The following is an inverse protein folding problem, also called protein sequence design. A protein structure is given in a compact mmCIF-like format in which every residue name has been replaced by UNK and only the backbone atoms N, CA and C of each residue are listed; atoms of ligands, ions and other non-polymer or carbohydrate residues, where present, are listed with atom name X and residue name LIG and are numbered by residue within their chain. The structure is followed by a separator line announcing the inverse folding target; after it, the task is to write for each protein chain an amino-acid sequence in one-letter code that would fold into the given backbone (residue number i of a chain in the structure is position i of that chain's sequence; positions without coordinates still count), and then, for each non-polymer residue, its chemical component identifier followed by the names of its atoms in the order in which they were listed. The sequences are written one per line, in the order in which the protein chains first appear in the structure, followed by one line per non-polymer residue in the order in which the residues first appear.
data_IF_701682572121
#
_entry.id   IF_701682572121
#
_cell.length_a   1.000
_cell.length_b   1.000
_cell.length_c   1.000
_cell.angle_alpha   90.00
_cell.angle_beta   90.00
_cell.angle_gamma   90.00
#
_symmetry.space_group_name_H-M   'P 1'
#
loop_
_entity.id
_entity.type
_entity.pdbx_description
1 polymer ?
#
# COMPACT_ATOMS: atom_id res chain seq x y z
N UNK A 1 -42.09 8.36 19.96
CA UNK A 1 -41.14 8.17 19.08
C UNK A 1 -40.06 9.48 19.07
N UNK A 2 -38.74 9.44 19.31
CA UNK A 2 -38.15 10.84 19.86
C UNK A 2 -37.65 11.24 18.50
N UNK A 3 -37.58 11.95 17.60
CA UNK A 3 -37.30 12.46 15.88
C UNK A 3 -35.87 11.73 16.08
N UNK A 4 -35.20 11.37 14.86
CA UNK A 4 -33.85 11.14 14.50
C UNK A 4 -33.05 12.07 14.55
N UNK A 5 -33.67 12.88 13.80
CA UNK A 5 -33.12 14.90 13.38
C UNK A 5 -32.45 15.31 14.73
N UNK A 6 -33.23 15.27 16.17
CA UNK A 6 -32.79 15.93 17.02
C UNK A 6 -31.26 15.35 17.65
N UNK A 7 -31.50 13.76 17.70
CA UNK A 7 -30.29 13.01 18.54
C UNK A 7 -29.25 13.47 17.08
N UNK A 8 -29.11 13.68 15.77
CA UNK A 8 -27.94 14.44 15.30
C UNK A 8 -27.80 15.49 15.18
N UNK A 9 -28.71 16.58 15.83
CA UNK A 9 -27.77 17.76 16.26
C UNK A 9 -27.57 17.97 17.48
N UNK A 10 -27.72 17.41 18.26
CA UNK A 10 -27.10 17.23 19.51
C UNK A 10 -25.51 16.66 19.53
N UNK A 11 -25.42 15.36 18.46
CA UNK A 11 -24.39 14.92 18.45
C UNK A 11 -23.36 15.99 17.71
N UNK A 12 -23.83 16.39 16.98
CA UNK A 12 -23.06 17.58 15.76
C UNK A 12 -22.28 18.89 17.12
N UNK A 13 -23.43 19.26 18.22
CA UNK A 13 -23.40 20.49 18.48
C UNK A 13 -21.93 19.71 19.75
N UNK A 14 -22.47 18.37 20.35
CA UNK A 14 -21.53 17.49 20.87
C UNK A 14 -20.21 17.94 20.39
N UNK A 15 -20.12 17.37 19.09
CA UNK A 15 -18.53 17.32 18.44
C UNK A 15 -17.78 18.62 18.08
N UNK A 16 -18.82 20.16 18.12
CA UNK A 16 -18.08 21.38 18.17
C UNK A 16 -17.50 21.72 19.42
N UNK A 17 -18.66 21.41 20.86
CA UNK A 17 -18.48 22.31 21.68
C UNK A 17 -17.32 20.86 23.08
N UNK A 18 -18.07 19.87 22.99
CA UNK A 18 -16.86 19.09 24.09
C UNK A 18 -16.99 17.69 22.96
N UNK A 19 -15.91 17.62 21.81
CA UNK A 19 -15.59 16.28 21.16
C UNK A 19 -15.15 15.09 22.03
N UNK A 20 -14.62 15.51 22.91
CA UNK A 20 -14.21 14.35 24.00
C UNK A 20 -14.95 13.62 24.85
N UNK A 21 -15.78 14.56 25.03
CA UNK A 21 -16.88 13.90 25.82
C UNK A 21 -18.18 13.21 25.09
N UNK A 22 -17.69 13.54 23.92
CA UNK A 22 -19.25 12.91 22.93
C UNK A 22 -18.42 11.35 22.39
N UNK A 23 -17.12 11.05 22.18
CA UNK A 23 -16.47 9.46 22.44
C UNK A 23 -16.20 9.18 22.91
N UNK A 24 -15.95 9.71 24.58
CA UNK A 24 -16.10 9.02 25.64
C UNK A 24 -17.52 8.92 26.20
N UNK A 25 -18.69 9.01 25.15
CA UNK A 25 -19.91 8.56 25.62
C UNK A 25 -20.59 7.27 25.68
N UNK A 26 -21.09 6.36 26.45
CA UNK A 26 -21.54 5.43 26.25
C UNK A 26 -22.22 4.67 24.86
N UNK A 27 -23.03 5.47 24.20
CA UNK A 27 -23.27 5.43 23.21
C UNK A 27 -22.46 5.76 22.02
N UNK A 28 -21.12 6.21 22.01
CA UNK A 28 -20.25 6.04 20.68
C UNK A 28 -19.16 5.15 21.37
N UNK A 29 -18.71 4.91 22.32
CA UNK A 29 -18.19 3.68 23.22
C UNK A 29 -18.96 2.19 22.59
N UNK A 30 -20.36 2.04 22.43
CA UNK A 30 -20.59 0.96 22.12
C UNK A 30 -20.72 0.89 20.87
N UNK A 31 -20.32 1.61 19.90
CA UNK A 31 -19.94 1.66 18.40
C UNK A 31 -18.84 1.08 18.27
N UNK A 32 -17.70 1.99 18.78
CA UNK A 32 -16.28 1.24 19.01
C UNK A 32 -16.20 -0.72 19.03
N UNK A 33 -17.01 -0.80 20.08
CA UNK A 33 -17.23 -2.10 20.57
C UNK A 33 -17.89 -3.16 19.46
N UNK A 34 -18.96 -2.74 19.45
CA UNK A 34 -19.60 -3.21 18.03
C UNK A 34 -18.52 -3.55 17.08
N UNK A 35 -17.56 -2.50 16.26
CA UNK A 35 -16.85 -2.67 15.44
C UNK A 35 -16.16 -3.10 15.38
N UNK A 36 -15.05 -3.23 17.32
CA UNK A 36 -13.81 -4.35 17.75
C UNK A 36 -14.56 -6.00 17.29
N UNK A 37 -15.50 -5.82 18.26
CA UNK A 37 -16.52 -7.57 18.15
C UNK A 37 -16.76 -7.62 16.58
N UNK A 38 -16.81 -7.43 15.60
CA UNK A 38 -17.44 -7.84 14.08
C UNK A 38 -15.81 -8.21 13.76
N UNK A 39 -14.77 -7.65 14.05
CA UNK A 39 -13.44 -7.83 13.39
C UNK A 39 -12.89 -8.61 14.32
N UNK A 40 -12.94 -9.18 15.07
CA UNK A 40 -12.63 -10.33 16.44
C UNK A 40 -13.15 -11.57 15.69
N UNK A 41 -14.68 -11.72 15.50
CA UNK A 41 -15.28 -12.40 14.59
C UNK A 41 -14.70 -13.27 13.04
N UNK A 42 -14.16 -12.19 12.49
CA UNK A 42 -13.57 -11.99 11.38
C UNK A 42 -11.52 -12.23 11.45
N UNK A 43 -11.47 -12.75 12.51
CA UNK A 43 -9.87 -13.13 12.89
C UNK A 43 -9.25 -11.95 12.96
N UNK A 44 -9.40 -10.59 13.53
CA UNK A 44 -8.39 -9.80 13.63
C UNK A 44 -7.73 -9.49 14.49
N UNK A 45 -8.09 -9.35 15.51
CA UNK A 45 -7.91 -8.94 16.91
C UNK A 45 -7.70 -10.73 17.42
N UNK A 46 -6.55 -11.40 17.52
CA UNK A 46 -6.63 -12.49 18.18
C UNK A 46 -6.27 -12.53 19.64
N UNK A 47 -5.19 -11.72 19.82
CA UNK A 47 -4.51 -12.06 21.19
C UNK A 47 -5.00 -10.48 22.38
N UNK A 48 -5.41 -9.51 21.37
CA UNK A 48 -5.67 -8.01 22.84
C UNK A 48 -7.08 -8.42 23.15
N UNK A 49 -7.30 -8.01 24.51
CA UNK A 49 -8.81 -7.72 24.59
C UNK A 49 -9.59 -6.62 24.12
N UNK A 50 -10.78 -7.10 24.02
CA UNK A 50 -11.97 -6.11 23.60
C UNK A 50 -11.86 -4.65 24.49
N UNK A 51 -11.24 -4.66 25.74
CA UNK A 51 -11.11 -3.24 26.12
C UNK A 51 -10.44 -2.45 25.58
N UNK A 52 -9.09 -3.44 25.55
CA UNK A 52 -7.73 -2.73 24.90
C UNK A 52 -8.06 -2.19 24.01
N UNK A 53 -8.16 -3.02 22.76
CA UNK A 53 -8.38 -2.89 21.31
C UNK A 53 -9.53 -1.50 21.21
N UNK A 54 -10.48 -1.01 21.64
CA UNK A 54 -11.46 -0.18 22.13
C UNK A 54 -11.05 1.41 22.25
N UNK A 55 -10.22 0.87 23.92
CA UNK A 55 -9.39 1.87 24.02
C UNK A 55 -8.07 2.58 23.58
N UNK A 56 -7.83 1.54 22.34
CA UNK A 56 -6.58 2.33 21.79
C UNK A 56 -7.35 3.20 20.29
N UNK A 57 -7.87 2.42 19.65
CA UNK A 57 -9.23 3.53 18.59
C UNK A 57 -9.61 4.74 19.50
N UNK A 58 -10.09 4.41 20.42
CA UNK A 58 -10.74 5.81 21.58
C UNK A 58 -9.44 6.78 21.44
N UNK A 59 -7.94 6.46 21.59
CA UNK A 59 -6.86 7.77 21.98
C UNK A 59 -6.76 8.05 20.41
N UNK A 60 -6.36 7.19 19.45
CA UNK A 60 -6.49 7.45 18.18
C UNK A 60 -7.09 8.29 17.32
N UNK A 61 -8.42 8.14 17.72
CA UNK A 61 -9.85 9.20 17.74
C UNK A 61 -9.76 10.36 17.83
N UNK A 62 -9.45 10.56 19.68
CA UNK A 62 -9.23 11.66 20.24
C UNK A 62 -7.69 12.39 20.19
N UNK A 63 -6.82 12.12 19.96
CA UNK A 63 -6.01 11.98 18.68
C UNK A 63 -6.10 13.60 17.15
N UNK A 64 -7.32 12.83 16.81
CA UNK A 64 -7.24 13.13 15.26
C UNK A 64 -8.88 13.97 15.40
N UNK A 65 -9.13 14.58 16.68
CA UNK A 65 -10.77 14.51 16.87
C UNK A 65 -10.83 15.88 15.82
N UNK A 66 -10.30 16.85 16.12
CA UNK A 66 -9.91 18.31 15.37
C UNK A 66 -10.15 18.23 13.95
N UNK A 67 -9.16 17.20 13.16
CA UNK A 67 -9.53 16.82 11.43
C UNK A 67 -10.88 16.06 11.92
N UNK A 68 -11.69 15.28 12.52
CA UNK A 68 -13.03 14.58 12.39
C UNK A 68 -13.84 15.79 12.40
N UNK A 69 -14.04 16.57 13.50
CA UNK A 69 -14.53 18.07 13.29
C UNK A 69 -14.33 18.77 11.68
N UNK A 70 -13.26 19.18 11.41
CA UNK A 70 -13.40 19.73 9.95
C UNK A 70 -14.01 19.13 8.79
N UNK A 71 -13.56 16.98 8.97
CA UNK A 71 -14.35 16.53 7.95
C UNK A 71 -15.69 16.68 7.69
N UNK A 72 -16.33 15.95 9.03
CA UNK A 72 -18.01 16.10 8.55
C UNK A 72 -18.66 17.20 8.55
N UNK A 73 -19.56 16.90 7.70
CA UNK A 73 -20.97 17.85 7.49
C UNK A 73 -21.88 16.97 7.13
N UNK A 74 -23.06 18.03 8.17
CA UNK A 74 -24.28 17.44 8.89
C UNK A 74 -24.93 17.34 7.16
N UNK A 75 -24.67 17.85 6.01
CA UNK A 75 -25.33 17.70 4.45
C UNK A 75 -25.28 16.06 4.13
N UNK A 76 -24.32 15.59 4.97
CA UNK A 76 -23.85 14.62 3.92
C UNK A 76 -24.38 12.92 4.80
N UNK A 77 -25.37 13.24 5.92
CA UNK A 77 -26.01 12.23 6.41
C UNK A 77 -25.83 12.17 7.93
N UNK A 78 -25.94 11.57 8.79
CA UNK A 78 -25.71 11.53 10.35
C UNK A 78 -24.56 10.78 11.01
N UNK A 79 -24.36 11.63 11.78
CA UNK A 79 -22.81 11.33 12.36
C UNK A 79 -22.53 10.21 12.96
N UNK A 80 -23.56 9.67 13.63
CA UNK A 80 -23.10 7.89 14.42
C UNK A 80 -22.91 7.13 13.08
N UNK A 81 -23.39 7.19 11.56
CA UNK A 81 -22.84 6.27 10.03
C UNK A 81 -21.44 6.59 10.04
N UNK A 82 -21.42 8.01 10.17
CA UNK A 82 -20.22 8.55 10.04
C UNK A 82 -18.98 8.56 10.40
N UNK A 83 -19.32 8.22 11.83
CA UNK A 83 -18.10 7.85 13.36
C UNK A 83 -18.04 6.66 13.35
N UNK A 84 -18.81 5.76 12.89
CA UNK A 84 -18.99 4.02 12.65
C UNK A 84 -17.81 3.53 11.53
N UNK A 85 -17.98 4.69 10.41
CA UNK A 85 -16.58 4.27 9.56
C UNK A 85 -15.56 4.59 9.29
N UNK A 86 -15.54 5.87 9.91
CA UNK A 86 -14.35 6.36 10.89
C UNK A 86 -13.25 5.12 11.89
N UNK A 87 -14.06 5.13 12.92
CA UNK A 87 -13.92 3.31 13.48
C UNK A 87 -13.68 2.56 13.18
N UNK A 88 -14.44 1.84 12.02
CA UNK A 88 -14.14 1.35 11.07
C UNK A 88 -12.42 1.30 10.29
N UNK A 89 -12.52 2.58 9.96
CA UNK A 89 -10.76 2.44 9.35
C UNK A 89 -9.50 2.40 10.19
N UNK A 90 -10.00 3.02 11.39
CA UNK A 90 -8.94 2.60 12.12
C UNK A 90 -8.77 1.27 12.95
N UNK A 91 -9.98 0.81 13.51
CA UNK A 91 -9.58 -0.86 13.28
C UNK A 91 -9.34 -1.35 12.70
N UNK A 92 -9.28 -1.73 11.07
CA UNK A 92 -8.72 -1.95 9.91
C UNK A 92 -7.30 -1.21 10.00
N UNK A 93 -6.71 -0.67 10.64
CA UNK A 93 -5.74 -0.03 10.34
C UNK A 93 -4.37 -0.51 11.41
N UNK A 94 -5.52 -1.00 12.65
CA UNK A 94 -4.66 -1.23 13.94
C UNK A 94 -4.27 -3.22 13.54
N UNK A 95 -5.34 -3.45 13.31
CA UNK A 95 -5.47 -4.75 12.56
C UNK A 95 -3.99 -5.07 11.33
N UNK A 96 -3.43 -4.18 10.22
CA UNK A 96 -3.05 -3.71 9.74
C UNK A 96 -1.36 -4.12 10.31
N UNK A 97 -1.38 -3.21 11.30
CA UNK A 97 0.15 -2.65 12.09
C UNK A 97 0.32 -3.77 12.98
N UNK A 98 -0.76 -4.57 13.29
CA UNK A 98 -0.63 -5.98 14.15
C UNK A 98 -0.05 -6.73 13.43
N UNK A 99 -0.56 -7.25 12.14
CA UNK A 99 0.22 -7.94 11.35
C UNK A 99 1.56 -7.96 10.83
N UNK A 100 1.88 -6.07 10.48
CA UNK A 100 3.17 -6.02 10.46
C UNK A 100 4.27 -6.25 11.17
N UNK A 101 3.89 -6.00 12.62
CA UNK A 101 4.39 -6.05 13.72
C UNK A 101 4.16 -7.58 14.23
N UNK A 102 3.55 -8.60 13.42
CA UNK A 102 3.42 -9.89 13.75
C UNK A 102 4.45 -10.60 12.79
N UNK A 103 4.46 -10.07 12.04
CA UNK A 103 5.45 -10.32 10.54
C UNK A 103 7.11 -9.98 11.30
N UNK A 104 6.82 -8.70 11.71
CA UNK A 104 8.38 -8.22 12.35
C UNK A 104 9.11 -9.00 13.82
N UNK A 105 8.07 -9.35 14.72
CA UNK A 105 8.37 -10.22 15.89
C UNK A 105 8.55 -11.88 15.49
N UNK A 106 7.37 -12.32 14.93
CA UNK A 106 8.26 -13.68 14.84
C UNK A 106 9.36 -14.15 14.16
N UNK A 107 10.59 -12.78 13.27
CA UNK A 107 11.76 -12.58 12.81
C UNK A 107 12.42 -12.41 13.97
N UNK A 108 12.03 -12.42 15.43
CA UNK A 108 12.72 -11.95 16.83
C UNK A 108 12.51 -13.37 17.47
N UNK A 109 11.74 -13.79 17.83
CA UNK A 109 11.03 -14.42 18.87
C UNK A 109 11.15 -16.12 18.06
N UNK A 110 11.57 -16.07 17.16
CA UNK A 110 11.08 -18.31 17.22
C UNK A 110 12.92 -18.33 16.33
N UNK A 111 14.13 -17.41 16.73
CA UNK A 111 14.99 -17.63 16.59
C UNK A 111 15.56 -18.85 17.83
N UNK A 112 16.14 -19.96 17.43
CA UNK A 112 17.02 -20.49 18.11
C UNK A 112 18.50 -19.95 18.26
N UNK A 113 18.84 -19.58 19.38
CA UNK A 113 20.21 -19.35 19.53
C UNK A 113 21.30 -19.28 18.60
N UNK A 114 21.04 -20.20 17.48
CA UNK A 114 21.72 -19.97 16.70
C UNK A 114 21.98 -19.66 14.68
N UNK A 115 21.42 -18.55 14.76
CA UNK A 115 20.99 -17.68 13.85
C UNK A 115 21.57 -16.41 13.90
N UNK A 116 22.60 -16.38 14.34
CA UNK A 116 23.85 -15.90 13.70
C UNK A 116 23.62 -15.99 12.65
N UNK A 117 23.34 -14.23 11.91
CA UNK A 117 23.62 -14.11 10.68
C UNK A 117 24.15 -15.02 9.90
N UNK A 118 23.95 -16.51 9.21
CA UNK A 118 23.95 -17.52 8.43
C UNK A 118 22.97 -17.60 7.45
N UNK A 119 23.56 -16.90 6.22
CA UNK A 119 23.18 -17.39 4.95
C UNK A 119 21.69 -17.72 4.42
N UNK A 120 21.45 -16.82 4.15
CA UNK A 120 19.94 -16.83 2.98
C UNK A 120 20.80 -17.62 1.78
N UNK A 121 20.65 -18.49 1.58
CA UNK A 121 21.67 -19.65 0.83
C UNK A 121 21.06 -18.88 -0.45
N UNK A 122 21.90 -18.19 -0.94
CA UNK A 122 21.72 -17.68 -2.46
C UNK A 122 21.29 -18.59 -3.46
N UNK A 123 21.18 -19.62 -3.42
CA UNK A 123 20.38 -20.92 -3.98
C UNK A 123 18.94 -19.97 -3.82
N UNK A 124 18.14 -20.26 -3.01
CA UNK A 124 16.78 -19.45 -2.70
C UNK A 124 16.79 -18.08 -3.60
N UNK A 125 16.96 -17.18 -3.09
CA UNK A 125 17.22 -16.29 -3.59
C UNK A 125 17.01 -16.13 -5.32
N UNK A 126 18.39 -16.95 -5.67
CA UNK A 126 18.22 -16.93 -7.05
C UNK A 126 16.91 -17.80 -7.55
N UNK A 127 16.48 -18.82 -6.93
CA UNK A 127 15.20 -19.40 -7.23
C UNK A 127 13.87 -18.75 -7.51
N UNK A 128 14.30 -17.71 -6.32
CA UNK A 128 12.70 -16.71 -6.20
C UNK A 128 12.97 -15.46 -7.44
N UNK A 129 14.71 -15.35 -7.60
CA UNK A 129 14.33 -14.29 -9.45
C UNK A 129 14.15 -15.45 -10.46
N UNK A 130 14.98 -16.56 -10.76
CA UNK A 130 14.11 -17.50 -11.90
C UNK A 130 12.78 -17.44 -11.72
N UNK A 131 11.42 -17.44 -10.80
CA UNK A 131 10.24 -17.73 -10.74
C UNK A 131 9.60 -15.82 -11.08
N UNK A 132 10.32 -14.62 -10.95
CA UNK A 132 10.38 -14.03 -11.40
C UNK A 132 10.69 -13.86 -12.63
N UNK A 133 11.39 -13.62 -13.37
CA UNK A 133 11.78 -13.82 -14.47
C UNK A 133 10.72 -14.68 -15.47
N UNK A 134 10.88 -15.97 -15.11
CA UNK A 134 9.54 -16.86 -15.94
C UNK A 134 8.15 -16.22 -15.76
N UNK A 135 7.79 -15.43 -15.06
CA UNK A 135 6.70 -14.83 -14.67
C UNK A 135 6.45 -13.18 -15.77
N UNK A 136 7.74 -12.66 -16.30
CA UNK A 136 7.74 -11.55 -16.90
C UNK A 136 7.96 -12.27 -18.18
N UNK A 137 8.45 -13.27 -18.55
CA UNK A 137 8.80 -13.82 -20.05
C UNK A 137 7.20 -14.47 -19.93
N UNK A 138 6.37 -14.60 -19.64
CA UNK A 138 5.07 -14.86 -20.00
C UNK A 138 3.97 -14.59 -20.27
N UNK A 139 4.10 -12.67 -20.20
CA UNK A 139 3.24 -12.12 -20.68
C UNK A 139 4.01 -11.05 -21.56
N UNK A 140 3.81 -11.67 -23.23
CA UNK A 140 4.57 -11.07 -24.35
C UNK A 140 3.37 -9.91 -24.66
N UNK A 141 2.21 -9.55 -24.13
CA UNK A 141 1.64 -8.26 -25.34
C UNK A 141 1.77 -7.07 -24.35
N UNK A 142 2.26 -7.26 -23.09
CA UNK A 142 2.39 -5.78 -22.16
C UNK A 142 3.35 -6.37 -21.57
N UNK A 143 4.86 -6.93 -21.56
CA UNK A 143 5.48 -7.53 -21.31
C UNK A 143 6.67 -5.77 -20.85
N UNK A 144 7.09 -4.89 -21.89
CA UNK A 144 7.54 -4.09 -21.82
C UNK A 144 6.75 -2.85 -21.15
N UNK A 145 5.82 -2.87 -21.06
CA UNK A 145 4.94 -1.74 -19.92
C UNK A 145 5.25 -1.95 -18.96
N UNK A 146 4.84 -3.80 -18.60
CA UNK A 146 5.03 -4.04 -17.20
C UNK A 146 6.26 -3.67 -16.64
N UNK A 147 7.36 -4.37 -17.17
CA UNK A 147 8.50 -4.04 -16.55
C UNK A 147 9.10 -2.37 -16.42
N UNK A 148 8.62 -2.15 -17.14
CA UNK A 148 9.04 -0.35 -16.88
C UNK A 148 8.20 -0.12 -15.77
N UNK A 149 6.95 -0.21 -15.59
CA UNK A 149 6.51 -0.07 -14.91
C UNK A 149 6.49 -0.06 -13.58
N UNK A 150 7.46 -1.72 -13.64
CA UNK A 150 7.82 -2.21 -12.24
C UNK A 150 9.19 -1.68 -11.99
N UNK A 151 9.86 -1.22 -12.63
CA UNK A 151 10.83 -0.45 -12.30
C UNK A 151 10.96 0.70 -11.99
N UNK A 152 9.69 1.79 -11.58
CA UNK A 152 9.35 2.34 -11.23
C UNK A 152 8.25 2.46 -10.07
N UNK A 153 7.92 1.63 -10.18
CA UNK A 153 7.23 0.90 -8.33
C UNK A 153 8.74 0.17 -7.71
N UNK A 154 9.41 -0.55 -8.23
CA UNK A 154 10.44 -0.74 -7.35
C UNK A 154 11.82 0.57 -6.84
N UNK A 155 11.65 1.64 -7.55
CA UNK A 155 12.24 2.78 -7.38
C UNK A 155 13.49 2.66 -8.06
N UNK A 156 13.70 1.68 -8.71
CA UNK A 156 15.00 1.25 -9.90
C UNK A 156 15.13 2.05 -10.59
N UNK A 157 16.61 2.54 -10.71
CA UNK A 157 17.01 3.13 -12.40
C UNK A 157 16.01 3.15 -13.77
N UNK A 158 15.92 4.20 -14.31
CA UNK A 158 15.25 3.59 -15.62
C UNK A 158 16.20 4.21 -16.89
N UNK A 159 16.62 3.06 -17.54
CA UNK A 159 17.35 3.26 -18.86
C UNK A 159 16.76 3.81 -20.12
N UNK A 160 17.33 4.34 -20.68
CA UNK A 160 17.02 4.53 -22.42
C UNK A 160 16.66 3.43 -22.85
N UNK A 161 17.22 2.07 -22.66
CA UNK A 161 17.07 0.81 -23.40
C UNK A 161 15.50 0.19 -22.77
N UNK A 162 15.25 0.71 -21.24
CA UNK A 162 13.65 0.48 -21.13
C UNK A 162 12.93 1.06 -21.75
N UNK A 163 13.23 2.69 -22.11
CA UNK A 163 12.06 3.16 -22.47
C UNK A 163 12.14 2.80 -24.43
N UNK A 164 13.04 2.33 -24.75
CA UNK A 164 12.83 1.82 -26.27
C UNK A 164 12.12 1.06 -26.50
N UNK A 165 12.52 -0.02 -25.18
CA UNK A 165 11.82 -1.25 -25.59
C UNK A 165 10.06 -0.99 -25.25
N UNK A 166 9.97 -0.07 -24.66
CA UNK A 166 8.49 0.01 -24.56
C UNK A 166 7.82 0.98 -25.42
N UNK A 167 8.41 2.17 -25.81
CA UNK A 167 8.82 2.61 -27.42
C UNK A 167 9.38 2.80 -28.40
N UNK A 168 9.79 1.80 -29.36
CA UNK A 168 11.04 1.68 -30.07
C UNK A 168 11.02 3.34 -31.12
N UNK A 169 10.16 4.06 -31.61
CA UNK A 169 10.15 5.17 -31.73
C UNK A 169 10.06 6.47 -31.04
N UNK A 170 10.58 6.57 -30.11
CA UNK A 170 10.33 7.72 -28.71
C UNK A 170 11.41 9.05 -29.40
N UNK A 171 10.60 9.80 -29.47
CA UNK A 171 11.60 11.32 -29.55
C UNK A 171 12.67 11.32 -29.03
N UNK A 172 13.79 12.18 -29.28
CA UNK A 172 14.88 12.48 -28.39
C UNK A 172 15.02 12.78 -27.21
N UNK A 173 14.02 14.33 -27.85
CA UNK A 173 13.46 14.97 -26.79
C UNK A 173 12.70 14.56 -25.34
N UNK A 174 11.67 13.55 -25.68
CA UNK A 174 10.78 13.29 -24.43
C UNK A 174 11.57 11.75 -23.87
N UNK A 175 12.99 11.52 -24.59
CA UNK A 175 13.68 10.33 -23.90
C UNK A 175 14.52 11.04 -23.19
N UNK A 176 15.37 12.49 -23.41
CA UNK A 176 16.08 13.44 -22.77
C UNK A 176 15.57 13.70 -21.44
N UNK A 177 13.98 14.12 -21.48
CA UNK A 177 13.23 14.66 -20.18
C UNK A 177 12.95 13.32 -19.72
N UNK A 178 12.56 12.41 -19.88
CA UNK A 178 12.69 11.16 -19.19
C UNK A 178 13.44 10.57 -18.33
N UNK A 179 14.72 10.64 -19.04
CA UNK A 179 16.08 10.18 -18.14
C UNK A 179 16.46 11.09 -17.30
N UNK A 180 15.98 12.56 -17.48
CA UNK A 180 16.50 13.81 -16.43
C UNK A 180 15.90 13.27 -15.38
N UNK A 181 14.52 12.76 -15.18
CA UNK A 181 13.53 12.36 -14.14
C UNK A 181 13.78 10.65 -13.61
N UNK A 182 14.07 9.68 -14.24
CA UNK A 182 14.05 8.27 -14.14
C UNK A 182 15.65 7.82 -14.30
N UNK A 183 16.53 8.46 -14.83
CA UNK A 183 18.04 7.99 -15.40
C UNK A 183 18.68 8.03 -13.97
N UNK A 184 18.61 8.91 -12.90
CA UNK A 184 18.91 9.35 -12.00
C UNK A 184 18.10 8.66 -10.47
N UNK A 185 18.55 8.34 -9.08
CA UNK A 185 18.00 8.11 -7.89
C UNK A 185 16.61 8.78 -7.77
N UNK A 186 15.62 8.37 -7.90
CA UNK A 186 14.49 9.15 -7.92
C UNK A 186 13.44 9.14 -6.52
N UNK A 187 14.38 8.00 -5.48
CA UNK A 187 13.70 7.31 -4.41
C UNK A 187 12.70 8.05 -3.50
N UNK A 188 13.16 9.66 -3.33
CA UNK A 188 13.09 10.79 -2.79
C UNK A 188 11.33 11.41 -3.30
N UNK A 189 11.03 11.12 -4.56
CA UNK A 189 10.33 11.47 -5.38
C UNK A 189 8.80 11.38 -4.71
N UNK A 190 7.40 12.26 -4.76
CA UNK A 190 6.57 11.45 -4.65
C UNK A 190 5.85 10.50 -5.56
N UNK A 191 4.86 9.67 -4.96
CA UNK A 191 4.15 8.77 -6.02
C UNK A 191 3.15 8.99 -6.86
N UNK A 192 2.99 10.52 -6.51
CA UNK A 192 1.89 11.40 -7.61
C UNK A 192 2.29 11.97 -8.47
N UNK A 193 3.82 12.48 -8.22
CA UNK A 193 4.71 13.06 -9.78
C UNK A 193 5.40 12.03 -10.31
N UNK A 194 5.17 10.98 -9.79
CA UNK A 194 6.12 9.68 -10.66
C UNK A 194 5.16 9.25 -11.75
N UNK A 195 3.90 9.03 -11.06
CA UNK A 195 2.91 8.72 -12.13
C UNK A 195 2.42 9.53 -13.19
N UNK A 196 2.58 10.96 -12.67
CA UNK A 196 2.36 12.06 -13.94
C UNK A 196 3.66 11.91 -14.84
N UNK A 197 4.77 11.99 -14.56
CA UNK A 197 5.81 12.06 -15.41
C UNK A 197 5.68 10.53 -15.98
N UNK A 198 5.65 9.32 -15.75
CA UNK A 198 5.76 8.37 -16.52
C UNK A 198 4.28 8.56 -17.15
N UNK A 199 3.26 9.02 -16.90
CA UNK A 199 2.23 8.53 -17.49
C UNK A 199 2.38 9.50 -18.97
N UNK A 200 2.60 10.60 -19.31
CA UNK A 200 2.80 11.58 -20.38
C UNK A 200 3.52 10.31 -21.59
N UNK A 201 4.50 9.33 -20.96
CA UNK A 201 5.44 8.49 -21.78
C UNK A 201 4.30 7.05 -22.29
N UNK A 202 3.73 7.15 -21.30
CA UNK A 202 2.24 5.89 -21.30
C UNK A 202 1.26 6.35 -22.40
N UNK A 203 0.89 7.37 -22.41
CA UNK A 203 -0.32 7.92 -22.99
C UNK A 203 0.35 8.32 -24.73
N UNK A 204 1.82 8.63 -25.28
CA UNK A 204 2.41 8.51 -25.96
C UNK A 204 2.47 7.69 -26.88
N UNK A 205 3.00 6.45 -26.22
CA UNK A 205 3.00 5.06 -26.55
C UNK A 205 1.74 4.25 -27.13
N UNK A 206 0.58 4.77 -26.26
CA UNK A 206 -0.33 3.89 -26.39
C UNK A 206 -1.48 4.78 -27.49
N UNK A 207 -1.03 5.66 -27.49
CA UNK A 207 -1.50 6.95 -28.77
C UNK A 207 -3.37 7.10 -27.70
N UNK A 208 -3.54 7.21 -26.20
CA UNK A 208 -4.23 7.14 -25.20
C UNK A 208 -3.99 8.18 -24.70
N UNK A 209 -5.25 8.84 -24.13
CA UNK A 209 -5.29 9.99 -22.86
C UNK A 209 -5.78 9.55 -21.44
N UNK A 210 -4.61 8.39 -20.97
CA UNK A 210 -5.32 8.02 -19.61
C UNK A 210 -4.89 8.98 -18.54
N UNK A 211 -5.23 8.97 -17.27
CA UNK A 211 -4.83 9.62 -16.09
C UNK A 211 -3.93 8.92 -15.40
N UNK A 212 -2.88 9.67 -14.79
CA UNK A 212 -1.76 8.92 -14.29
C UNK A 212 -2.57 8.00 -12.98
N UNK A 213 -3.77 8.17 -12.40
CA UNK A 213 -4.25 7.63 -11.54
C UNK A 213 -5.05 6.34 -12.20
N UNK A 214 -5.56 6.39 -13.31
CA UNK A 214 -5.33 5.20 -14.45
C UNK A 214 -4.02 3.70 -14.78
N UNK A 215 -2.66 4.35 -14.73
CA UNK A 215 -1.72 3.89 -14.79
C UNK A 215 -1.19 3.19 -13.43
N UNK A 216 -0.99 3.81 -12.59
CA UNK A 216 -1.18 3.48 -10.77
C UNK A 216 -2.16 2.42 -10.57
N UNK A 217 -3.22 2.33 -10.38
CA UNK A 217 -4.07 1.38 -10.35
C UNK A 217 -4.08 -0.04 -11.62
N UNK A 218 -4.15 0.02 -13.16
CA UNK A 218 -3.23 -0.65 -13.47
C UNK A 218 -2.19 -1.53 -13.49
N UNK A 219 -1.26 -0.81 -12.60
CA UNK A 219 0.16 -1.52 -12.31
C UNK A 219 -0.15 -2.05 -10.98
N UNK A 220 -1.14 -1.67 -9.98
CA UNK A 220 -1.33 -1.75 -8.26
C UNK A 220 -2.38 -3.56 -9.04
N UNK A 221 -2.74 -3.94 -9.96
CA UNK A 221 -3.47 -4.69 -10.09
C UNK A 221 -2.80 -5.98 -10.66
N UNK A 222 -1.84 -5.82 -11.49
CA UNK A 222 -0.46 -6.44 -11.81
C UNK A 222 0.19 -6.99 -10.91
N UNK A 223 0.73 -6.05 -9.62
CA UNK A 223 1.67 -6.24 -8.88
C UNK A 223 0.69 -6.90 -7.73
N UNK A 224 -1.06 -7.03 -7.33
CA UNK A 224 -1.58 -8.13 -6.93
C UNK A 224 -1.63 -9.14 -7.39
N UNK A 225 -1.32 -9.47 -8.82
CA UNK A 225 -1.15 -10.38 -9.58
C UNK A 225 -0.41 -11.48 -9.65
N UNK A 226 0.52 -10.77 -9.48
CA UNK A 226 2.38 -11.27 -9.41
C UNK A 226 2.64 -11.60 -7.85
N UNK A 227 1.86 -10.88 -6.92
CA UNK A 227 1.50 -11.55 -5.44
C UNK A 227 1.11 -12.95 -5.39
N UNK A 228 0.26 -13.00 -5.65
CA UNK A 228 -0.53 -14.31 -5.77
C UNK A 228 0.03 -15.13 -6.48
N UNK A 229 0.55 -14.93 -7.45
CA UNK A 229 1.29 -15.86 -8.26
C UNK A 229 2.38 -16.38 -7.37
N UNK A 230 3.67 -15.75 -7.14
CA UNK A 230 4.41 -16.04 -6.15
C UNK A 230 4.07 -16.94 -5.11
N UNK A 231 3.09 -16.19 -4.47
CA UNK A 231 2.88 -16.77 -3.41
C UNK A 231 2.25 -17.76 -3.63
N UNK A 232 1.93 -18.51 -4.50
CA UNK A 232 1.50 -19.99 -4.71
C UNK A 232 2.77 -20.55 -4.94
N UNK A 233 4.17 -20.42 -5.22
CA UNK A 233 5.27 -20.97 -6.52
C UNK A 233 6.53 -20.57 -5.26
N UNK A 234 6.16 -19.82 -4.41
CA UNK A 234 7.45 -19.55 -3.86
C UNK A 234 6.94 -20.49 -1.95
N UNK A 235 8.24 -20.52 -1.21
CA UNK A 235 8.13 -20.98 -0.15
C UNK A 235 7.90 -19.75 0.72
N UNK A 236 8.40 -18.60 0.14
CA UNK A 236 7.91 -17.24 1.26
C UNK A 236 6.78 -16.63 0.93
N UNK A 237 6.28 -16.20 1.75
CA UNK A 237 4.93 -15.21 1.71
C UNK A 237 5.76 -13.72 1.09
N UNK A 238 5.39 -13.16 -0.28
CA UNK A 238 5.27 -12.00 -0.40
C UNK A 238 4.14 -11.41 -0.07
N UNK A 239 4.31 -10.28 0.57
CA UNK A 239 3.25 -8.72 0.44
C UNK A 239 3.78 -7.91 -0.56
N UNK A 240 3.42 -6.77 -0.45
CA UNK A 240 3.92 -5.67 -1.42
C UNK A 240 4.96 -4.92 -1.09
N UNK A 241 5.74 -5.55 0.08
CA UNK A 241 6.96 -4.54 0.15
C UNK A 241 8.21 -5.77 0.02
N UNK A 242 7.98 -6.93 0.20
CA UNK A 242 8.50 -8.19 -0.25
C UNK A 242 9.23 -8.11 -1.73
N UNK A 243 7.49 -8.20 -1.63
CA UNK A 243 7.72 -8.07 -3.92
C UNK A 243 8.27 -6.83 -4.33
N UNK A 244 8.38 -5.58 -3.85
CA UNK A 244 9.08 -4.11 -4.05
C UNK A 244 10.61 -4.75 -3.96
N UNK A 245 11.39 -4.95 -2.89
CA UNK A 245 12.51 -5.49 -2.63
C UNK A 245 13.01 -6.58 -3.59
N UNK A 246 12.68 -7.73 -3.96
CA UNK A 246 12.48 -8.65 -4.58
C UNK A 246 12.97 -8.26 -6.38
N UNK A 247 11.66 -7.38 -6.63
CA UNK A 247 11.96 -6.62 -8.10
C UNK A 247 13.02 -5.49 -8.05
N UNK A 248 13.70 -4.66 -6.63
CA UNK A 248 14.49 -4.03 -6.93
C UNK A 248 15.87 -4.75 -6.88
N UNK A 249 16.45 -5.93 -6.30
CA UNK A 249 17.32 -6.94 -6.37
C UNK A 249 17.07 -7.19 -7.82
N UNK A 250 16.18 -8.12 -8.29
CA UNK A 250 16.09 -8.36 -9.82
C UNK A 250 16.80 -7.38 -10.89
N UNK A 251 16.04 -6.05 -10.67
CA UNK A 251 17.09 -5.36 -11.67
C UNK A 251 18.55 -4.89 -11.51
N UNK A 252 19.10 -4.70 -10.20
CA UNK A 252 20.47 -4.08 -9.82
C UNK A 252 21.17 -5.97 -10.76
N UNK A 253 20.74 -7.41 -10.52
CA UNK A 253 21.35 -8.16 -10.39
C UNK A 253 21.89 -8.24 -12.35
N UNK A 254 20.34 -7.62 -12.95
CA UNK A 254 20.48 -7.72 -14.65
C UNK A 254 21.71 -6.47 -14.81
N UNK A 255 21.92 -5.24 -13.98
CA UNK A 255 23.03 -4.31 -13.63
C UNK A 255 24.35 -4.90 -13.74
N UNK A 256 24.30 -5.23 -12.55
CA UNK A 256 25.72 -5.88 -12.56
C UNK A 256 26.16 -6.74 -13.41
N UNK A 257 25.31 -7.93 -14.25
CA UNK A 257 26.00 -8.61 -15.57
C UNK A 257 26.36 -7.88 -16.68
N UNK A 258 25.48 -6.63 -16.42
CA UNK A 258 25.56 -5.83 -17.98
C UNK A 258 26.82 -5.11 -17.78
N UNK A 259 27.44 -4.81 -16.60
CA UNK A 259 28.81 -3.73 -16.33
C UNK A 259 29.98 -5.38 -15.87
N UNK A 260 29.97 -6.52 -16.52
CA UNK A 260 30.96 -7.41 -16.04
C UNK A 260 31.57 -7.88 -17.52
N UNK A 261 31.61 -7.04 -18.46
CA UNK A 261 32.22 -7.80 -19.63
C UNK A 261 32.49 -6.05 -20.71
#
# INVERSE_FOLDING_TARGET
MRSPIRKNDIALQMLQANPFELVCSKEYQEIILKVVRKFRQTGGFKQESDSEVVQEITTHILEKISYIQKKYSSEHGNFKPYFAKVVYNYALDLIKLAQKRQNFNNDLTTAPPDRLVSNIRPELLNDELKKLSLYLAKNKRHQAKFVLLLKLYSRSTIKAQDIRNFLPKVSPQVLAQALETFGKNYAQLDDYLLYQHINALINEAEGKNKSADAVRKWLSARVVELIQWMNRRSKFQYDREALRNLVRLFFMNEESVVKGY
#
